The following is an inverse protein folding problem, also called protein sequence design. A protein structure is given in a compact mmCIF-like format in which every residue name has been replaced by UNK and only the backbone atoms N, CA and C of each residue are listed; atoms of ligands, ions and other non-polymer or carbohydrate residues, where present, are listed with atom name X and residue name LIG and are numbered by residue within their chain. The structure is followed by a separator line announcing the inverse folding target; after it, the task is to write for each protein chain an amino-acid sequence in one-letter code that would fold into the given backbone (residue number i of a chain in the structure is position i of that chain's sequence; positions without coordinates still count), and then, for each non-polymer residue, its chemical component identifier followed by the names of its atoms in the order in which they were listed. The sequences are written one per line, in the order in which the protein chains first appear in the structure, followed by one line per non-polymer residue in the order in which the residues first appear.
data_IF_691696397877
#
_entry.id   IF_691696397877
#
_cell.length_a   1.000
_cell.length_b   1.000
_cell.length_c   1.000
_cell.angle_alpha   90.00
_cell.angle_beta   90.00
_cell.angle_gamma   90.00
#
_symmetry.space_group_name_H-M   'P 1'
#
loop_
_entity.id
_entity.type
_entity.pdbx_description
1 polymer ?
#
# COMPACT_ATOMS: atom_id res chain seq x y z
N UNK A 1 -11.00 23.91 -3.74
CA UNK A 1 -9.95 24.25 -2.50
C UNK A 1 -9.64 22.06 -2.36
N UNK A 2 -8.91 21.49 -2.38
CA UNK A 2 -7.94 21.64 -1.82
C UNK A 2 -6.28 20.94 -2.33
N UNK A 3 -5.64 21.82 -3.62
CA UNK A 3 -4.53 21.40 -4.22
C UNK A 3 -3.36 21.00 -3.52
N UNK A 4 -3.52 21.36 -2.36
CA UNK A 4 -2.35 21.04 -1.26
C UNK A 4 -1.74 19.93 -0.27
N UNK A 5 -2.65 18.83 -0.71
CA UNK A 5 -2.12 17.78 0.08
C UNK A 5 -0.88 17.19 -0.13
N UNK A 6 -0.79 16.99 -1.99
CA UNK A 6 0.39 16.17 -2.28
C UNK A 6 1.51 17.19 -2.50
N UNK A 7 2.45 16.63 -1.88
CA UNK A 7 3.24 17.52 -2.10
C UNK A 7 5.20 16.77 -2.19
N UNK A 8 6.11 17.13 -2.96
CA UNK A 8 7.18 16.70 -3.39
C UNK A 8 6.72 15.17 -3.77
N UNK A 9 6.19 14.92 -4.65
CA UNK A 9 6.07 13.48 -4.72
C UNK A 9 6.58 13.75 -6.31
N UNK A 10 7.34 12.43 -6.46
CA UNK A 10 8.32 11.72 -7.50
C UNK A 10 7.50 10.27 -8.17
N UNK A 11 6.94 10.22 -9.11
CA UNK A 11 6.01 8.81 -9.34
C UNK A 11 7.27 8.34 -10.55
N UNK A 12 6.97 6.80 -10.22
CA UNK A 12 7.69 6.25 -11.49
C UNK A 12 6.66 6.06 -12.52
N UNK A 13 7.31 5.86 -13.19
CA UNK A 13 6.37 5.14 -14.95
C UNK A 13 5.22 3.69 -14.43
N UNK A 14 4.53 4.20 -15.11
CA UNK A 14 3.38 2.71 -14.93
C UNK A 14 3.77 1.66 -14.89
N UNK A 15 3.45 0.58 -14.15
CA UNK A 15 3.69 -0.55 -14.76
C UNK A 15 3.04 -1.11 -15.88
N UNK A 16 4.25 -2.28 -16.20
CA UNK A 16 3.92 -3.28 -17.50
C UNK A 16 2.42 -4.17 -16.83
N UNK A 17 1.54 -4.48 -17.87
CA UNK A 17 0.79 -5.55 -17.42
C UNK A 17 1.37 -6.85 -17.00
N UNK A 18 2.59 -7.26 -17.54
CA UNK A 18 2.77 -8.71 -16.71
C UNK A 18 3.49 -8.48 -15.62
N UNK A 19 4.04 -6.98 -14.86
CA UNK A 19 4.19 -6.88 -13.82
C UNK A 19 2.95 -6.97 -12.44
N UNK A 20 1.67 -6.79 -13.57
CA UNK A 20 0.59 -6.91 -12.39
C UNK A 20 -0.11 -8.09 -12.45
N UNK A 21 0.35 -8.63 -13.94
CA UNK A 21 -0.30 -10.16 -13.36
C UNK A 21 0.37 -11.22 -12.68
N UNK A 22 1.14 -10.87 -12.84
CA UNK A 22 2.50 -11.76 -11.81
C UNK A 22 2.16 -11.49 -10.92
N UNK A 23 2.29 -9.83 -10.29
CA UNK A 23 1.86 -9.49 -8.94
C UNK A 23 0.28 -10.11 -8.28
N UNK A 24 -0.53 -10.35 -8.88
CA UNK A 24 -1.92 -11.00 -8.72
C UNK A 24 -1.59 -12.54 -8.01
N UNK A 25 -1.29 -12.81 -9.70
CA UNK A 25 -0.70 -14.74 -9.29
C UNK A 25 0.01 -14.64 -8.20
N UNK A 26 1.04 -14.09 -8.06
CA UNK A 26 1.96 -13.85 -6.51
C UNK A 26 0.89 -13.80 -5.23
N UNK A 27 0.05 -13.37 -4.87
CA UNK A 27 -0.52 -12.76 -3.46
C UNK A 27 -1.58 -14.02 -3.44
N UNK A 28 -2.06 -14.36 -4.74
CA UNK A 28 -3.46 -15.43 -4.94
C UNK A 28 -4.79 -14.89 -4.23
N UNK A 29 -5.01 -13.64 -4.15
CA UNK A 29 -6.15 -12.41 -4.28
C UNK A 29 -6.23 -11.40 -4.98
N UNK A 30 -7.79 -11.19 -5.08
CA UNK A 30 -8.22 -9.48 -6.08
C UNK A 30 -7.49 -8.48 -5.18
N UNK A 31 -6.60 -7.94 -5.70
CA UNK A 31 -6.86 -6.31 -5.46
C UNK A 31 -7.84 -5.28 -5.65
N UNK A 32 -8.08 -4.39 -5.37
CA UNK A 32 -8.85 -2.94 -5.57
C UNK A 32 -8.59 -2.49 -7.08
N UNK A 33 -9.35 -2.48 -7.31
CA UNK A 33 -8.99 -1.92 -8.93
C UNK A 33 -8.47 -0.45 -8.79
N UNK A 34 -8.74 0.43 -7.94
CA UNK A 34 -8.39 1.86 -8.21
C UNK A 34 -6.82 1.15 -7.59
N UNK A 35 -6.17 0.43 -6.80
CA UNK A 35 -5.19 0.52 -6.73
C UNK A 35 -4.15 -0.13 -8.10
N UNK A 36 -4.85 -0.77 -8.52
CA UNK A 36 -4.60 -1.81 -9.62
C UNK A 36 -4.39 -0.14 -10.64
N UNK A 37 -5.47 0.23 -10.75
CA UNK A 37 -5.19 1.10 -12.32
C UNK A 37 -4.26 2.65 -11.77
N UNK A 38 -4.21 2.98 -10.51
CA UNK A 38 -2.82 3.58 -9.59
C UNK A 38 -1.45 2.87 -10.49
N UNK A 39 -1.13 1.64 -10.52
CA UNK A 39 0.56 0.86 -10.42
C UNK A 39 0.79 1.02 -12.26
N UNK A 40 -0.83 0.89 -12.67
CA UNK A 40 -0.99 1.19 -14.39
C UNK A 40 -0.21 2.67 -14.56
N UNK A 41 -0.58 3.41 -14.15
CA UNK A 41 -0.08 4.75 -14.46
C UNK A 41 1.03 5.00 -13.38
N UNK A 42 1.14 4.46 -12.58
CA UNK A 42 2.47 5.31 -11.51
C UNK A 42 2.62 3.76 -10.89
N UNK A 43 3.71 3.07 -11.19
CA UNK A 43 4.63 1.57 -10.47
C UNK A 43 5.30 2.07 -9.35
N UNK A 44 4.09 2.78 -8.08
CA UNK A 44 4.56 3.34 -6.99
C UNK A 44 5.69 4.75 -7.02
N UNK A 45 5.61 5.10 -5.98
CA UNK A 45 6.47 6.09 -6.48
C UNK A 45 6.32 6.58 -4.18
N UNK A 46 7.37 7.86 -3.80
CA UNK A 46 7.31 8.22 -2.94
C UNK A 46 6.65 10.21 -3.09
N UNK A 47 6.50 10.40 -1.31
CA UNK A 47 6.35 11.84 -1.71
C UNK A 47 5.75 11.99 -0.37
N UNK A 48 4.77 13.07 -0.15
CA UNK A 48 4.06 13.41 1.20
C UNK A 48 2.50 13.77 0.73
N UNK A 49 1.66 12.85 1.88
CA UNK A 49 0.53 13.34 2.22
C UNK A 49 0.45 14.34 3.04
N UNK A 50 -0.12 15.69 3.17
CA UNK A 50 -0.29 16.53 4.27
C UNK A 50 1.61 16.26 4.86
N UNK A 51 1.87 16.02 5.77
CA UNK A 51 2.89 15.89 6.69
C UNK A 51 3.36 14.03 6.40
N UNK A 52 2.84 13.53 6.45
CA UNK A 52 3.29 12.16 6.25
C UNK A 52 3.80 11.94 4.88
N UNK A 53 4.81 11.05 5.27
CA UNK A 53 5.65 10.29 4.20
C UNK A 53 5.16 9.26 4.00
N UNK A 54 5.21 8.94 2.54
CA UNK A 54 4.28 7.69 1.97
C UNK A 54 5.27 7.49 0.45
N UNK A 55 6.01 6.22 1.10
CA UNK A 55 6.59 5.52 -0.07
C UNK A 55 6.03 4.19 -0.62
N UNK A 56 5.52 4.10 -1.98
CA UNK A 56 4.97 3.39 -2.25
C UNK A 56 5.71 2.07 -3.29
N UNK A 57 5.73 1.23 -3.13
CA UNK A 57 6.53 -0.22 -3.33
C UNK A 57 5.98 -0.05 -4.88
N UNK A 58 6.74 -0.72 -5.69
CA UNK A 58 7.03 -1.44 -7.21
C UNK A 58 5.75 -2.78 -6.95
N UNK A 59 5.35 -3.07 -8.30
CA UNK A 59 4.14 -4.56 -8.52
C UNK A 59 5.35 -5.36 -8.19
N UNK A 60 6.11 -5.31 -8.92
CA UNK A 60 7.73 -6.13 -8.63
C UNK A 60 8.18 -6.97 -7.38
N UNK A 61 8.35 -5.66 -6.56
CA UNK A 61 8.52 -5.86 -5.24
C UNK A 61 8.12 -5.93 -3.65
N UNK A 62 6.12 -5.92 -4.22
CA UNK A 62 5.35 -6.33 -3.38
C UNK A 62 5.27 -8.04 -2.69
N UNK A 63 5.58 -8.72 -3.46
CA UNK A 63 5.49 -9.97 -3.21
C UNK A 63 6.71 -10.38 -2.31
N UNK A 64 7.78 -10.00 -3.04
CA UNK A 64 8.97 -10.26 -2.31
C UNK A 64 9.64 -9.45 -0.88
N UNK A 65 8.71 -8.36 -0.74
CA UNK A 65 8.84 -7.97 0.47
C UNK A 65 7.96 -8.18 1.68
N UNK A 66 6.64 -8.87 1.03
CA UNK A 66 5.62 -9.32 2.27
C UNK A 66 6.30 -10.94 2.65
N UNK A 67 7.13 -11.31 1.28
CA UNK A 67 7.95 -12.52 1.95
C UNK A 67 9.12 -12.59 2.95
N UNK A 68 10.13 -11.30 2.63
CA UNK A 68 11.00 -11.03 3.30
C UNK A 68 10.80 -10.43 4.43
N UNK A 69 8.95 -9.81 4.88
CA UNK A 69 8.99 -9.22 6.29
C UNK A 69 7.79 -10.32 7.28
N UNK A 70 8.21 -11.49 6.47
CA UNK A 70 7.66 -12.29 7.27
C UNK A 70 5.94 -11.87 7.54
N UNK A 71 5.44 -10.93 6.75
CA UNK A 71 3.89 -10.92 7.07
C UNK A 71 2.83 -12.09 7.09
N UNK A 72 3.15 -13.27 6.62
CA UNK A 72 2.18 -13.89 6.64
C UNK A 72 2.17 -14.90 8.27
N UNK A 73 3.28 -14.79 8.76
CA UNK A 73 3.44 -15.53 10.25
C UNK A 73 3.35 -14.53 10.87
N UNK A 74 3.72 -12.86 10.82
CA UNK A 74 3.65 -12.49 11.77
C UNK A 74 2.01 -11.12 11.84
N UNK A 75 1.66 -10.91 10.64
CA UNK A 75 0.28 -10.50 10.66
C UNK A 75 -0.77 -11.62 9.83
N UNK A 76 -1.36 -12.06 9.51
CA UNK A 76 -1.76 -13.29 8.43
C UNK A 76 -3.10 -12.12 8.16
N UNK A 77 -3.32 -11.65 6.91
CA UNK A 77 -4.44 -11.18 6.16
C UNK A 77 -3.93 -9.93 5.79
N UNK A 78 -2.70 -9.76 5.84
CA UNK A 78 -2.41 -7.89 5.84
C UNK A 78 -1.52 -8.11 4.37
N UNK A 79 -1.73 -7.54 3.32
CA UNK A 79 -0.70 -7.35 2.34
C UNK A 79 -0.07 -5.96 2.36
N UNK A 80 1.54 -5.81 2.96
CA UNK A 80 2.09 -4.37 2.62
C UNK A 80 2.07 -4.02 1.28
N UNK A 81 1.83 -3.14 1.16
CA UNK A 81 2.40 -1.78 -0.60
C UNK A 81 3.04 -0.91 -0.35
N UNK A 82 3.42 -0.64 1.01
CA UNK A 82 4.31 0.78 1.35
C UNK A 82 4.99 0.90 2.78
N UNK A 83 5.80 1.83 2.96
CA UNK A 83 5.66 2.15 4.07
C UNK A 83 5.86 4.02 4.57
N UNK A 84 6.05 4.42 5.61
CA UNK A 84 6.35 6.00 6.23
C UNK A 84 7.80 6.29 6.21
N UNK A 85 8.66 5.33 5.66
CA UNK A 85 10.39 5.45 4.99
C UNK A 85 10.72 5.57 6.69
N UNK A 86 9.84 4.94 7.90
CA UNK A 86 10.77 4.67 9.05
C UNK A 86 9.58 3.20 9.83
N UNK A 87 9.04 3.43 10.56
CA UNK A 87 8.87 1.79 11.68
C UNK A 87 7.57 1.58 10.70
N UNK A 88 6.37 2.29 9.60
CA UNK A 88 5.73 1.90 9.90
C UNK A 88 5.32 1.38 8.43
N UNK A 89 4.46 0.27 7.99
CA UNK A 89 4.15 -0.26 6.63
C UNK A 89 2.82 0.04 6.57
N UNK A 90 2.56 0.78 5.39
CA UNK A 90 0.44 0.50 5.06
C UNK A 90 0.37 -0.89 4.01
N UNK A 91 -0.75 -1.35 4.74
CA UNK A 91 -1.16 -2.40 4.25
C UNK A 91 -2.43 -2.30 3.64
N UNK A 92 -3.13 -3.65 2.53
CA UNK A 92 -4.41 -3.60 2.85
C UNK A 92 -5.30 -4.93 3.71
N UNK A 93 -6.33 -4.87 4.46
CA UNK A 93 -6.34 -5.35 5.59
C UNK A 93 -7.59 -6.60 4.46
N UNK A 94 -6.97 -7.59 4.45
CA UNK A 94 -7.46 -8.82 3.18
C UNK A 94 -8.50 -9.59 3.91
N UNK A 95 -8.45 -9.55 5.50
CA UNK A 95 -9.45 -10.25 6.71
C UNK A 95 -10.60 -9.84 5.99
N UNK A 96 -11.02 -8.62 5.61
CA UNK A 96 -12.60 -8.25 4.88
C UNK A 96 -12.41 -7.70 3.33
N UNK A 97 -13.69 -7.91 2.61
CA UNK A 97 -14.08 -7.74 1.58
C UNK A 97 -13.77 -6.19 1.20
N UNK A 98 -13.78 -5.82 1.75
CA UNK A 98 -13.48 -4.12 1.56
C UNK A 98 -12.53 -3.65 1.46
N UNK A 99 -10.68 -4.48 1.79
CA UNK A 99 -9.89 -4.23 1.86
C UNK A 99 -9.59 -2.88 1.94
N UNK A 100 -9.96 -2.58 3.29
CA UNK A 100 -9.47 -0.99 3.70
C UNK A 100 -8.45 -0.89 4.17
N UNK A 101 -6.85 0.05 4.37
CA UNK A 101 -6.01 0.66 4.69
C UNK A 101 -6.06 0.38 5.81
N UNK A 102 -4.82 -0.18 6.53
CA UNK A 102 -4.01 -0.01 7.91
C UNK A 102 -2.87 0.40 7.73
N UNK A 103 -2.29 1.26 9.08
CA UNK A 103 -0.90 1.54 9.11
C UNK A 103 -0.65 0.03 10.41
N UNK A 104 0.40 -0.38 10.22
CA UNK A 104 1.11 -1.68 11.24
C UNK A 104 2.71 -1.39 11.28
N UNK A 105 3.44 -1.69 12.52
CA UNK A 105 4.53 -1.52 12.55
C UNK A 105 5.73 -2.56 12.07
N UNK A 106 6.84 -2.46 11.76
CA UNK A 106 7.68 -3.17 11.04
C UNK A 106 8.41 -4.56 12.39
N UNK A 107 8.15 -3.49 13.21
CA UNK A 107 9.15 -4.47 14.79
C UNK A 107 8.11 -5.05 15.53
N UNK A 108 8.11 -6.08 15.37
CA UNK A 108 6.85 -6.73 16.41
C UNK A 108 5.02 -6.86 15.83
N UNK A 109 5.07 -6.62 14.61
CA UNK A 109 3.99 -6.57 13.46
C UNK A 109 2.94 -7.32 14.24
N UNK A 110 1.95 -6.80 14.36
CA UNK A 110 0.64 -7.64 14.70
C UNK A 110 -0.40 -7.45 14.67
N UNK A 111 -1.55 -8.12 13.66
CA UNK A 111 -3.03 -7.72 13.65
C UNK A 111 -3.42 -6.53 14.91
N UNK A 112 -3.35 -6.58 16.23
CA UNK A 112 -3.94 -6.19 17.25
C UNK A 112 -2.98 -4.63 17.38
N UNK A 113 -2.19 -4.23 16.70
CA UNK A 113 -1.37 -3.28 16.57
C UNK A 113 -1.65 -2.59 14.86
N UNK A 114 -2.28 -3.14 14.34
CA UNK A 114 -2.87 -2.15 12.46
C UNK A 114 -3.87 -1.33 13.19
N UNK A 115 -3.72 -0.35 12.99
CA UNK A 115 -4.94 1.19 13.16
C UNK A 115 -5.04 1.23 11.57
N UNK A 116 -6.80 1.23 11.01
CA UNK A 116 -7.51 1.76 9.69
C UNK A 116 -6.80 3.05 9.96
N UNK A 117 -6.26 3.69 8.66
CA UNK A 117 -6.37 4.84 8.34
C UNK A 117 -7.19 5.67 7.32
N UNK A 118 -7.72 4.52 6.13
CA UNK A 118 -8.41 4.55 4.72
C UNK A 118 -9.25 3.14 4.57
N UNK A 119 -10.25 3.82 3.36
CA UNK A 119 -11.58 3.12 3.38
C UNK A 119 -11.07 2.35 2.17
N UNK A 120 -10.50 3.06 1.35
CA UNK A 120 -9.71 2.91 -0.25
C UNK A 120 -8.59 4.10 -0.46
N UNK A 121 -7.70 2.98 -1.88
CA UNK A 121 -6.19 3.17 -2.09
C UNK A 121 -6.97 5.00 -2.66
N UNK A 122 -7.71 4.88 -3.20
CA UNK A 122 -8.29 6.67 -3.69
C UNK A 122 -8.15 7.46 -2.37
N UNK A 123 -9.14 7.33 -1.35
CA UNK A 123 -9.26 7.89 -0.18
C UNK A 123 -7.94 7.97 0.38
N UNK A 124 -6.85 7.62 1.28
CA UNK A 124 -5.38 7.23 1.00
C UNK A 124 -4.84 8.68 0.33
N UNK A 125 -4.60 8.28 -0.93
CA UNK A 125 -4.08 9.32 -1.41
C UNK A 125 -4.98 11.03 -1.36
N UNK A 126 -6.19 10.75 -1.55
CA UNK A 126 -7.02 11.71 -1.25
C UNK A 126 -7.05 12.87 0.03
N UNK A 127 -6.33 12.20 1.20
CA UNK A 127 -6.05 12.86 2.80
C UNK A 127 -7.49 13.14 3.32
N UNK A 128 -8.40 12.85 2.67
CA UNK A 128 -9.83 12.96 3.15
C UNK A 128 -9.96 11.67 4.42
N UNK A 129 -9.88 12.39 5.89
CA UNK A 129 -10.93 11.65 6.58
C UNK A 129 -12.01 11.74 6.52
N UNK A 130 -12.52 10.22 6.84
CA UNK A 130 -14.05 9.94 6.78
C UNK A 130 -14.36 10.78 8.27
#
# INVERSE_FOLDING_TARGET
MDSKRMVNWSWNEGASDQAISELMAMVAISLPDDYLAFLRSHNGGEGFIESEYLMLWKAEDIATFNMEYEVADYAPGLLLFGSNGGGEAYAFDTRDSSMRIVQVPFIGMDLADAIPIADSFTTLLSGAPQ
#
